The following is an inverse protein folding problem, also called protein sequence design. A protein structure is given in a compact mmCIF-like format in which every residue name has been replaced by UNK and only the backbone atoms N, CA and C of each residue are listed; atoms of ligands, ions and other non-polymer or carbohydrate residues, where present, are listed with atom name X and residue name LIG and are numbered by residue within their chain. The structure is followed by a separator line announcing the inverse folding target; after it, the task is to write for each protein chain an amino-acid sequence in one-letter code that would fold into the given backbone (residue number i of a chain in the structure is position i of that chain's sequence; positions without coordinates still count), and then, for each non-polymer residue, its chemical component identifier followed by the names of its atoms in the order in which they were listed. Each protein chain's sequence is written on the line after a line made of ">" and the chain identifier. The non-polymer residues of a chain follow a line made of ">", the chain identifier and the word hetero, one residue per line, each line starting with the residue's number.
data_IF_081714107974
#
_entry.id   IF_081714107974
#
_cell.length_a   1.000
_cell.length_b   1.000
_cell.length_c   1.000
_cell.angle_alpha   90.00
_cell.angle_beta   90.00
_cell.angle_gamma   90.00
#
_symmetry.space_group_name_H-M   'P 1'
#
loop_
_entity.id
_entity.type
_entity.pdbx_description
1 polymer ?
#
# COMPACT_ATOMS: atom_id res chain seq x y z
N UNK A 1 17.59 5.33 15.02
CA UNK A 1 17.36 5.24 13.97
C UNK A 1 16.51 4.73 13.19
N UNK A 2 15.28 5.10 12.55
CA UNK A 2 14.42 4.23 12.01
C UNK A 2 14.96 3.57 10.79
N UNK A 3 14.34 2.25 11.38
CA UNK A 3 14.53 1.19 10.15
C UNK A 3 14.17 1.20 8.72
N UNK A 4 15.61 0.99 7.97
CA UNK A 4 15.82 1.36 6.23
C UNK A 4 14.17 0.73 6.26
N UNK A 5 13.32 -0.64 6.65
CA UNK A 5 12.65 -1.56 5.96
C UNK A 5 11.12 -0.55 6.25
N UNK A 6 10.89 0.23 6.71
CA UNK A 6 9.72 0.76 7.11
C UNK A 6 10.21 2.16 6.22
N UNK A 7 10.80 2.34 5.30
CA UNK A 7 10.75 3.18 4.10
C UNK A 7 10.82 2.43 2.99
N UNK A 8 11.16 1.27 3.15
CA UNK A 8 11.28 0.48 1.61
C UNK A 8 9.38 0.09 1.97
N UNK A 9 8.77 0.05 2.84
CA UNK A 9 6.96 -0.49 3.04
C UNK A 9 6.44 1.35 2.38
N UNK A 10 7.10 2.02 2.57
CA UNK A 10 6.67 3.75 2.49
C UNK A 10 6.71 3.86 1.24
N UNK A 11 7.98 4.01 0.48
CA UNK A 11 8.46 3.80 -1.21
C UNK A 11 7.08 3.00 -1.82
N UNK A 12 6.62 1.66 -1.49
CA UNK A 12 6.01 1.03 -2.45
C UNK A 12 4.44 1.34 -2.25
N UNK A 13 3.92 1.94 -1.12
CA UNK A 13 2.85 2.64 -0.92
C UNK A 13 2.62 4.04 -1.81
N UNK A 14 3.36 4.42 -1.58
CA UNK A 14 3.39 5.89 -2.60
C UNK A 14 3.63 5.78 -4.14
N UNK A 15 3.69 4.41 -4.77
CA UNK A 15 3.65 4.07 -5.75
C UNK A 15 2.36 3.44 -6.20
N UNK A 16 1.92 2.51 -5.17
CA UNK A 16 0.56 2.38 -5.66
C UNK A 16 -0.33 3.26 -5.47
N UNK A 17 -0.67 3.90 -4.33
CA UNK A 17 -1.51 4.68 -4.12
C UNK A 17 -1.69 5.94 -5.16
N UNK A 18 -0.21 6.54 -5.87
CA UNK A 18 0.09 7.28 -7.21
C UNK A 18 -0.58 6.62 -7.98
N UNK A 19 -0.74 5.04 -8.34
CA UNK A 19 -1.45 4.64 -9.19
C UNK A 19 -2.88 4.75 -8.98
N UNK A 20 -3.30 4.75 -8.11
CA UNK A 20 -5.20 4.38 -7.89
C UNK A 20 -5.34 5.90 -8.03
N UNK A 21 -5.09 6.86 -7.56
CA UNK A 21 -5.03 8.15 -7.47
C UNK A 21 -5.27 8.63 -8.86
N UNK A 22 -4.40 8.12 -9.76
CA UNK A 22 -4.24 8.53 -11.12
C UNK A 22 -5.11 7.89 -12.11
N UNK A 23 -5.99 6.96 -11.43
CA UNK A 23 -6.93 5.75 -12.13
C UNK A 23 -7.92 6.79 -12.00
N UNK A 24 -8.33 7.22 -10.18
CA UNK A 24 -9.25 7.94 -10.12
C UNK A 24 -9.65 9.22 -10.63
N UNK A 25 -8.72 9.51 -11.43
CA UNK A 25 -8.93 10.92 -12.12
C UNK A 25 -9.22 11.00 -13.47
N UNK A 26 -9.28 9.67 -14.19
CA UNK A 26 -9.32 9.48 -15.31
C UNK A 26 -11.06 8.78 -15.85
N UNK A 27 -11.46 8.39 -14.46
CA UNK A 27 -12.40 7.74 -14.06
C UNK A 27 -13.46 9.09 -13.32
N UNK A 28 -14.57 9.23 -13.35
CA UNK A 28 -15.65 10.62 -13.14
C UNK A 28 -15.01 10.80 -11.60
N UNK A 29 -14.05 10.43 -10.69
CA UNK A 29 -14.23 10.58 -9.39
C UNK A 29 -13.49 12.01 -8.92
N UNK A 30 -15.06 12.74 -7.92
CA UNK A 30 -14.40 13.74 -7.11
C UNK A 30 -13.37 13.16 -6.36
N UNK A 31 -13.01 14.39 -5.52
CA UNK A 31 -11.92 14.53 -4.27
C UNK A 31 -12.48 13.44 -3.10
N UNK A 32 -13.94 13.37 -3.01
CA UNK A 32 -15.08 13.09 -1.86
C UNK A 32 -15.01 11.40 -2.27
N UNK A 33 -14.67 11.20 -3.39
CA UNK A 33 -14.79 9.52 -3.69
C UNK A 33 -13.32 9.20 -3.45
N UNK A 34 -12.20 9.83 -3.54
CA UNK A 34 -11.31 9.39 -3.06
C UNK A 34 -10.95 9.33 -1.61
N UNK A 35 -11.61 10.30 -0.99
CA UNK A 35 -11.94 9.78 0.74
C UNK A 35 -13.38 8.81 1.38
N UNK A 36 -13.97 8.34 0.11
CA UNK A 36 -14.59 7.02 0.40
C UNK A 36 -13.59 5.70 -0.13
N UNK A 37 -13.26 5.98 -1.18
CA UNK A 37 -11.88 4.56 -1.64
C UNK A 37 -11.76 3.84 -0.35
N UNK A 38 -12.29 2.58 -0.69
CA UNK A 38 -11.65 1.72 0.91
C UNK A 38 -10.38 1.15 0.48
N UNK A 39 -9.23 1.08 -0.39
CA UNK A 39 -8.32 0.55 -0.76
C UNK A 39 -7.38 1.89 -0.22
N UNK A 40 -7.60 3.10 -0.96
CA UNK A 40 -6.93 4.82 -0.08
C UNK A 40 -6.63 4.63 1.57
N UNK A 41 -8.23 4.53 1.79
CA UNK A 41 -8.21 4.21 3.17
C UNK A 41 -7.65 3.49 3.73
N UNK A 42 -7.35 1.83 3.64
CA UNK A 42 -6.46 1.29 3.89
C UNK A 42 -4.68 1.03 3.79
N UNK A 43 -3.88 2.04 3.10
CA UNK A 43 -3.17 2.89 2.64
C UNK A 43 -3.05 3.92 4.03
N UNK A 44 -4.13 4.64 3.89
CA UNK A 44 -3.68 6.09 4.54
C UNK A 44 -3.49 5.30 6.41
N UNK A 45 -4.03 4.00 6.66
CA UNK A 45 -3.95 3.72 7.86
C UNK A 45 -3.03 2.97 7.86
N UNK A 46 -2.39 2.46 6.98
CA UNK A 46 -0.66 1.85 7.48
C UNK A 46 0.60 2.64 7.39
N UNK A 47 0.28 3.97 6.33
CA UNK A 47 1.08 5.16 6.88
C UNK A 47 1.00 5.67 7.96
N UNK A 48 0.06 5.28 9.05
CA UNK A 48 0.12 6.20 10.15
C UNK A 48 0.12 4.60 10.69
N UNK A 49 0.09 3.66 10.80
CA UNK A 49 0.76 2.77 11.59
C UNK A 49 2.74 3.06 11.44
N UNK A 50 2.96 3.06 10.07
CA UNK A 50 4.25 2.91 9.82
C UNK A 50 5.26 4.14 10.69
N UNK A 51 4.37 5.21 10.50
CA UNK A 51 4.76 6.70 11.35
C UNK A 51 5.26 6.37 12.72
N UNK A 52 4.58 5.56 13.69
CA UNK A 52 4.02 5.03 14.92
C UNK A 52 4.93 4.37 15.66
N UNK A 53 6.24 3.90 14.79
CA UNK A 53 7.05 2.56 14.91
C UNK A 53 8.10 3.20 14.61
N UNK A 54 9.50 2.56 15.31
CA UNK A 54 10.94 3.23 15.26
C UNK A 54 11.53 1.58 14.51
N UNK A 55 10.81 0.18 14.28
CA UNK A 55 11.08 -0.41 13.62
C UNK A 55 10.15 -1.41 13.46
N UNK A 56 10.60 -2.36 12.24
CA UNK A 56 9.27 -2.77 11.34
C UNK A 56 8.94 -4.30 11.99
N UNK A 57 9.51 -4.96 12.77
CA UNK A 57 9.17 -5.69 14.21
C UNK A 57 8.07 -5.68 15.29
N UNK A 58 7.65 -4.35 14.96
CA UNK A 58 6.41 -3.69 16.08
C UNK A 58 5.24 -4.06 15.43
N UNK A 59 5.07 -4.46 14.46
CA UNK A 59 4.10 -4.75 13.58
C UNK A 59 3.75 -6.19 12.87
N UNK A 60 2.83 -6.87 13.00
CA UNK A 60 2.75 -7.93 12.40
C UNK A 60 2.68 -7.98 10.71
N UNK A 61 3.44 -9.06 10.60
CA UNK A 61 3.67 -8.70 8.71
C UNK A 61 2.13 -8.62 8.02
N UNK A 62 0.97 -8.80 8.52
CA UNK A 62 -0.18 -8.83 7.83
C UNK A 62 -0.57 -7.50 8.04
N UNK A 63 -0.40 -6.60 9.20
CA UNK A 63 -0.33 -5.01 9.43
C UNK A 63 0.10 -4.06 7.69
N UNK A 64 1.03 -4.87 7.49
CA UNK A 64 1.59 -3.88 6.30
C UNK A 64 1.10 -4.86 4.52
N UNK A 65 1.19 -6.28 5.15
CA UNK A 65 0.48 -6.90 4.02
C UNK A 65 -0.49 -6.36 3.27
N UNK A 66 -1.58 -6.26 4.29
CA UNK A 66 -3.02 -6.10 4.10
C UNK A 66 -3.21 -5.89 2.76
N UNK A 67 -2.89 -4.52 3.08
CA UNK A 67 -3.49 -3.32 2.15
C UNK A 67 -3.22 -3.77 0.75
N UNK A 68 -1.95 -4.18 0.20
CA UNK A 68 -1.59 -4.51 -1.17
C UNK A 68 -2.05 -5.64 -1.00
N UNK A 69 -2.19 -6.86 -0.49
CA UNK A 69 -3.73 -8.03 -0.84
C UNK A 69 -4.76 -7.13 -1.08
N UNK A 70 -4.93 -6.73 -0.50
CA UNK A 70 -6.48 -5.83 -1.08
C UNK A 70 -6.76 -5.35 -2.29
N UNK A 71 -5.71 -4.41 -2.68
CA UNK A 71 -5.45 -3.76 -4.40
C UNK A 71 -5.67 -5.06 -5.12
N UNK A 72 -4.71 -6.45 -5.04
CA UNK A 72 -4.47 -7.18 -5.73
C UNK A 72 -6.23 -8.71 -5.81
N UNK A 73 -6.52 -8.42 -5.01
CA UNK A 73 -8.06 -8.87 -5.00
C UNK A 73 -9.36 -7.92 -5.50
N UNK A 74 -8.79 -7.01 -5.34
CA UNK A 74 -10.02 -6.02 -5.79
C UNK A 74 -10.53 -6.18 -7.36
N UNK A 75 -11.78 -6.26 -7.30
CA UNK A 75 -12.20 -6.26 -8.71
C UNK A 75 -12.26 -5.10 -9.49
N UNK A 76 -12.25 -3.50 -8.67
CA UNK A 76 -12.41 -2.36 -9.24
C UNK A 76 -10.73 -1.69 -9.49
N UNK A 77 -9.92 -2.44 -9.54
CA UNK A 77 -8.39 -2.78 -9.98
C UNK A 77 -8.17 -2.72 -11.29
N UNK A 78 -7.33 -2.14 -11.85
CA UNK A 78 -6.67 -2.27 -13.47
C UNK A 78 -5.62 -3.56 -13.05
N UNK A 79 -5.54 -4.27 -14.14
CA UNK A 79 -3.87 -5.39 -14.48
C UNK A 79 -2.60 -4.47 -13.84
N UNK A 80 -2.59 -2.98 -14.55
CA UNK A 80 -1.33 -2.80 -14.47
C UNK A 80 -1.21 -1.77 -13.04
N UNK A 81 -2.62 -2.08 -12.02
CA UNK A 81 -2.72 -1.63 -10.49
C UNK A 81 -2.12 -2.39 -9.77
N UNK A 82 -3.18 -3.90 -10.11
CA UNK A 82 -2.82 -5.17 -9.54
C UNK A 82 -1.32 -5.23 -10.06
N UNK A 83 -0.47 -5.24 -10.52
CA UNK A 83 0.60 -6.07 -10.93
C UNK A 83 1.69 -4.94 -10.34
N UNK A 84 1.38 -3.66 -9.73
CA UNK A 84 2.17 -2.71 -8.96
C UNK A 84 2.54 -3.63 -7.45
N UNK A 85 1.07 -3.95 -7.52
CA UNK A 85 1.15 -4.47 -5.85
C UNK A 85 1.45 -5.76 -5.59
N UNK A 86 1.55 -6.78 -6.77
CA UNK A 86 2.52 -7.62 -6.79
C UNK A 86 3.02 -7.72 -6.75
N UNK A 87 4.59 -6.70 -7.45
CA UNK A 87 5.57 -6.42 -7.66
C UNK A 87 6.21 -5.79 -6.07
N UNK A 88 5.35 -4.91 -5.55
CA UNK A 88 5.72 -4.60 -4.12
C UNK A 88 5.72 -5.83 -3.05
N UNK A 89 4.30 -6.72 -3.05
CA UNK A 89 4.45 -7.99 -1.92
C UNK A 89 5.86 -9.17 -2.48
N UNK A 90 6.47 -9.42 -3.93
CA UNK A 90 7.22 -10.02 -4.09
C UNK A 90 8.63 -9.36 -3.83
N UNK A 91 9.03 -8.11 -3.66
CA UNK A 91 9.82 -7.23 -3.21
C UNK A 91 9.97 -7.40 -1.49
N UNK A 92 8.86 -7.38 -1.03
CA UNK A 92 8.40 -7.61 0.36
C UNK A 92 9.27 -9.05 0.89
N UNK A 93 9.07 -10.15 0.06
CA UNK A 93 9.58 -11.17 0.23
C UNK A 93 10.97 -11.48 -0.20
N UNK A 94 11.32 -11.34 -1.08
CA UNK A 94 12.74 -10.95 -1.30
C UNK A 94 13.52 -9.97 -0.61
N UNK A 95 13.22 -9.37 0.21
CA UNK A 95 13.78 -8.92 1.62
C UNK A 95 13.78 -9.11 2.72
N UNK A 96 13.22 -10.22 2.80
CA UNK A 96 12.84 -11.01 3.70
C UNK A 96 12.00 -10.06 5.10
N UNK A 97 11.52 -9.38 4.35
CA UNK A 97 10.48 -8.36 5.42
C UNK A 97 9.52 -9.21 5.71
N UNK A 98 9.03 -10.67 5.61
CA UNK A 98 7.79 -11.06 5.83
C UNK A 98 8.84 -12.78 6.03
N UNK A 99 9.06 -13.32 7.18
CA UNK A 99 9.60 -14.24 7.78
C UNK A 99 10.18 -14.60 9.16
#
# INVERSE_FOLDING_TARGET
>A
MVDKNIYIIQGEINIVVGAIKRNARWSTHTPLDEERDPLLHSFSHLKEVLNNVTELSEIEPNVFLRPFLEVIRSEDTTGPITGLALTSVNKFLSYALIG
#
